data_IF_585191943590
#
_entry.id   IF_585191943590
#
_cell.length_a   1.000
_cell.length_b   1.000
_cell.length_c   1.000
_cell.angle_alpha   90.00
_cell.angle_beta   90.00
_cell.angle_gamma   90.00
#
_symmetry.space_group_name_H-M   'P 1'
#
loop_
_entity.id
_entity.type
_entity.pdbx_description
1 polymer ?
#
# COMPACT_ATOMS: atom_id res chain seq x y z
N UNK A 1 25.11 -12.35 -3.22
CA UNK A 1 25.12 -10.91 -2.00
C UNK A 1 23.35 -10.31 -2.02
N UNK A 2 22.90 -10.98 -0.90
CA UNK A 2 21.56 -10.24 -0.44
C UNK A 2 21.69 -8.99 0.29
N UNK A 3 20.31 -8.49 -1.07
CA UNK A 3 20.51 -6.83 -0.40
C UNK A 3 19.65 -6.72 1.05
N UNK A 4 20.63 -6.40 1.72
CA UNK A 4 19.86 -5.69 3.26
C UNK A 4 19.32 -4.61 3.22
N UNK A 5 17.55 -4.78 2.65
CA UNK A 5 16.78 -3.69 3.05
C UNK A 5 16.94 -3.11 4.63
N UNK A 6 17.96 -2.55 4.53
CA UNK A 6 18.03 -1.87 5.64
C UNK A 6 16.11 -0.72 5.73
N UNK A 7 15.41 -1.31 6.84
CA UNK A 7 14.35 -0.12 6.76
C UNK A 7 14.75 1.03 7.72
N UNK A 8 14.99 1.51 6.84
CA UNK A 8 14.93 2.94 7.63
C UNK A 8 14.17 3.76 8.36
N UNK A 9 14.27 3.34 9.59
CA UNK A 9 13.43 3.17 10.62
C UNK A 9 13.21 4.88 10.83
N UNK A 10 11.84 5.35 9.76
CA UNK A 10 11.58 6.66 9.65
C UNK A 10 11.96 6.98 11.63
N UNK A 11 11.87 7.96 11.66
CA UNK A 11 11.61 8.06 13.11
C UNK A 11 10.38 8.31 13.47
N UNK A 12 9.31 8.01 13.33
CA UNK A 12 7.86 8.28 13.60
C UNK A 12 7.07 6.90 14.09
N UNK A 13 6.48 7.50 15.32
CA UNK A 13 5.91 6.94 16.09
C UNK A 13 4.14 6.98 15.54
N UNK A 14 4.08 5.87 15.04
CA UNK A 14 1.94 5.88 14.65
C UNK A 14 1.30 5.68 15.47
N UNK A 15 0.13 6.15 15.63
CA UNK A 15 -0.54 6.36 17.06
C UNK A 15 -2.27 5.73 16.49
N UNK A 16 -2.64 4.45 17.27
CA UNK A 16 -3.96 4.07 16.96
C UNK A 16 -4.00 3.11 15.49
N UNK A 17 -5.11 3.49 14.99
CA UNK A 17 -5.37 2.40 13.80
C UNK A 17 -4.50 3.21 12.44
N UNK A 18 -3.38 3.92 12.46
CA UNK A 18 -3.12 4.63 11.62
C UNK A 18 -1.97 3.98 10.97
N UNK A 19 -2.01 4.11 9.89
CA UNK A 19 -0.78 3.36 8.40
C UNK A 19 -0.52 4.06 8.05
N UNK A 20 0.45 4.07 7.92
CA UNK A 20 1.39 5.11 6.85
C UNK A 20 2.28 3.95 5.51
N UNK A 21 1.84 4.57 4.43
CA UNK A 21 2.08 3.88 3.29
C UNK A 21 2.78 4.74 2.31
N UNK A 22 3.72 3.87 1.63
CA UNK A 22 4.38 4.93 0.68
C UNK A 22 3.94 4.23 -1.42
N UNK A 23 3.55 5.38 -2.11
CA UNK A 23 2.99 4.86 -3.07
C UNK A 23 4.32 4.79 -4.74
N UNK A 24 4.49 3.92 -5.28
CA UNK A 24 5.16 3.25 -6.02
C UNK A 24 4.86 4.04 -7.42
N UNK A 25 4.38 5.12 -7.41
CA UNK A 25 3.91 5.76 -8.39
C UNK A 25 4.82 6.14 -9.60
N UNK A 26 5.45 6.01 -10.88
CA UNK A 26 6.61 6.55 -11.13
C UNK A 26 5.69 7.71 -11.80
N UNK A 27 5.87 8.86 -11.64
CA UNK A 27 5.01 10.25 -12.47
C UNK A 27 5.65 9.77 -14.12
N UNK A 28 4.45 9.70 -14.61
CA UNK A 28 4.58 9.97 -16.17
C UNK A 28 3.97 8.62 -16.92
N UNK A 29 4.11 7.18 -16.37
CA UNK A 29 3.78 6.17 -17.68
C UNK A 29 2.36 5.38 -16.83
N UNK A 30 1.07 5.84 -17.55
CA UNK A 30 -0.19 4.69 -17.95
C UNK A 30 0.15 3.92 -18.83
N UNK A 31 1.15 2.76 -18.55
CA UNK A 31 0.70 1.48 -19.24
C UNK A 31 -0.47 0.87 -18.93
N UNK A 32 -1.78 0.77 -19.48
CA UNK A 32 -2.76 -0.04 -19.58
C UNK A 32 -1.96 -1.29 -19.86
N UNK A 33 -2.35 -2.34 -19.40
CA UNK A 33 -1.74 -3.86 -20.03
C UNK A 33 -2.09 -4.55 -20.48
N UNK A 34 -2.50 -3.74 -21.73
CA UNK A 34 -2.80 -3.29 -23.27
C UNK A 34 -2.23 -2.39 -24.06
N UNK A 35 -1.08 -1.67 -23.60
CA UNK A 35 -0.71 -0.69 -23.82
C UNK A 35 -0.79 0.42 -25.07
N UNK A 36 -1.75 1.04 -24.53
CA UNK A 36 -2.69 1.93 -24.80
C UNK A 36 -2.56 3.60 -23.91
N UNK A 37 -2.22 4.19 -23.97
CA UNK A 37 -2.25 5.43 -22.99
C UNK A 37 -3.31 6.49 -23.24
N UNK A 38 -4.23 6.63 -22.02
CA UNK A 38 -5.07 7.01 -21.96
C UNK A 38 -4.90 8.61 -21.23
N UNK A 39 -5.77 8.99 -22.07
CA UNK A 39 -4.99 10.70 -21.99
C UNK A 39 -6.28 11.06 -20.66
N UNK A 40 -5.25 12.04 -20.09
CA UNK A 40 -5.61 13.05 -18.49
C UNK A 40 -7.20 12.80 -18.35
N UNK A 41 -7.57 13.45 -19.66
CA UNK A 41 -9.57 13.27 -19.74
C UNK A 41 -10.44 12.57 -19.84
N UNK A 42 -9.66 11.12 -19.81
CA UNK A 42 -10.45 10.23 -19.76
C UNK A 42 -11.20 10.20 -17.94
N UNK A 43 -12.46 10.41 -18.14
CA UNK A 43 -12.84 10.04 -16.69
C UNK A 43 -12.84 8.92 -16.31
N UNK A 44 -11.83 8.21 -15.63
CA UNK A 44 -11.55 6.96 -15.24
C UNK A 44 -12.52 7.00 -13.82
N UNK A 45 -13.17 5.93 -14.24
CA UNK A 45 -14.57 5.68 -12.75
C UNK A 45 -12.95 5.51 -11.45
N UNK A 46 -13.39 5.84 -10.25
CA UNK A 46 -12.41 5.67 -9.19
C UNK A 46 -11.54 4.59 -9.09
N UNK A 47 -10.35 4.75 -9.33
CA UNK A 47 -8.85 3.87 -9.48
C UNK A 47 -8.51 3.47 -8.12
N UNK A 48 -8.51 2.29 -7.66
CA UNK A 48 -7.82 1.81 -5.64
C UNK A 48 -6.68 1.88 -6.58
N UNK A 49 -5.59 2.38 -5.69
CA UNK A 49 -4.43 2.64 -5.71
C UNK A 49 -3.37 1.59 -4.90
N UNK A 50 -2.37 0.77 -5.11
CA UNK A 50 -1.57 -0.05 -4.42
C UNK A 50 -0.32 0.96 -3.71
N UNK A 51 0.05 0.70 -2.22
CA UNK A 51 1.12 1.30 -2.16
C UNK A 51 1.95 0.54 -1.14
N UNK A 52 3.33 0.36 -0.14
CA UNK A 52 3.55 -0.28 0.57
C UNK A 52 3.70 0.41 1.74
N UNK A 53 3.25 -0.75 2.85
CA UNK A 53 3.24 -0.11 4.12
C UNK A 53 4.50 0.18 4.65
N UNK A 54 4.43 1.12 5.44
CA UNK A 54 6.37 1.43 5.94
C UNK A 54 6.06 1.71 7.50
N UNK A 55 4.79 2.30 7.67
CA UNK A 55 4.62 2.06 9.43
C UNK A 55 3.36 1.81 9.85
N UNK A 56 2.83 1.23 10.70
CA UNK A 56 1.75 1.03 11.10
C UNK A 56 1.86 1.64 13.11
N UNK A 57 0.64 1.48 13.34
CA UNK A 57 0.43 2.12 14.84
C UNK A 57 -0.02 1.32 15.59
N UNK A 58 0.02 0.95 16.97
CA UNK A 58 -0.56 0.15 17.64
C UNK A 58 -1.51 -0.64 17.68
N UNK A 59 -2.34 -0.01 17.46
CA UNK A 59 -3.85 -0.65 17.08
C UNK A 59 -4.29 -1.25 15.64
N UNK A 60 -3.39 -1.48 15.27
CA UNK A 60 -3.18 -1.85 13.87
C UNK A 60 -2.93 -3.45 13.53
N UNK A 61 -3.69 -4.26 13.00
CA UNK A 61 -3.68 -6.13 13.36
C UNK A 61 -3.41 -6.68 11.90
N UNK A 62 -3.70 -6.09 10.98
CA UNK A 62 -4.24 -6.61 9.62
C UNK A 62 -2.98 -6.88 8.39
N UNK A 63 -1.93 -5.45 8.99
CA UNK A 63 -0.66 -5.42 8.06
C UNK A 63 0.48 -5.24 8.85
N UNK A 64 1.50 -5.16 8.24
CA UNK A 64 2.65 -5.20 8.93
C UNK A 64 3.76 -4.09 7.41
N UNK A 65 5.06 -3.72 8.61
CA UNK A 65 5.67 -3.04 7.25
C UNK A 65 5.88 -4.05 6.23
N UNK A 66 6.30 -3.77 5.38
CA UNK A 66 6.34 -4.50 4.09
C UNK A 66 5.29 -4.84 3.08
N UNK A 67 4.05 -5.01 3.96
CA UNK A 67 3.02 -5.59 2.74
C UNK A 67 2.64 -4.64 1.92
N UNK A 68 1.83 -5.21 1.08
CA UNK A 68 1.34 -4.19 0.09
C UNK A 68 -0.52 -4.28 -0.04
N UNK A 69 -0.70 -2.87 0.13
CA UNK A 69 -2.19 -2.48 0.30
C UNK A 69 -3.29 -1.92 -0.76
N UNK A 70 -4.17 -2.25 -0.63
CA UNK A 70 -4.96 -1.61 -2.19
C UNK A 70 -6.32 -0.25 -1.35
N UNK A 71 -5.87 0.70 -1.54
CA UNK A 71 -7.10 1.65 -0.68
C UNK A 71 -7.51 2.48 -1.83
N UNK A 72 -8.32 3.34 -1.42
CA UNK A 72 -8.80 4.90 -2.59
C UNK A 72 -8.24 5.74 -2.48
N UNK A 73 -7.51 6.42 -3.29
CA UNK A 73 -6.88 7.66 -3.22
C UNK A 73 -7.21 9.13 -2.92
N UNK A 74 -9.00 8.57 -3.58
CA UNK A 74 -9.27 10.08 -3.87
C UNK A 74 -9.47 11.44 -2.36
N UNK A 75 -9.19 10.85 -1.05
CA UNK A 75 -9.75 11.48 0.09
C UNK A 75 -8.52 10.87 1.37
N UNK A 76 -7.39 10.91 0.68
CA UNK A 76 -6.31 10.12 1.44
C UNK A 76 -5.42 11.78 2.23
N UNK A 77 -5.08 11.95 3.45
CA UNK A 77 -3.61 12.88 3.80
C UNK A 77 -1.97 12.32 3.33
N UNK A 78 -1.90 12.83 2.57
CA UNK A 78 -0.68 13.14 2.35
C UNK A 78 0.38 14.02 3.04
N UNK A 79 1.41 13.48 3.28
CA UNK A 79 2.77 14.07 4.64
C UNK A 79 3.92 13.39 4.02
N UNK A 80 5.14 14.79 3.99
CA UNK A 80 6.22 14.66 3.78
C UNK A 80 7.20 13.99 4.39
N UNK A 81 7.58 13.51 4.53
CA UNK A 81 8.91 13.44 5.43
C UNK A 81 10.28 12.82 4.47
N UNK A 82 11.47 13.61 5.14
CA UNK A 82 12.78 13.81 4.21
C UNK A 82 12.33 14.11 2.73
N UNK A 83 11.84 14.46 2.54
CA UNK A 83 11.66 14.75 0.77
C UNK A 83 10.65 13.49 0.21
N UNK A 84 10.02 12.87 1.14
CA UNK A 84 9.37 11.50 0.24
C UNK A 84 8.17 11.55 0.71
N UNK A 85 7.59 11.82 0.12
CA UNK A 85 5.97 11.60 -0.72
C UNK A 85 5.31 10.19 0.26
N UNK A 86 4.47 10.43 1.50
CA UNK A 86 4.02 9.44 1.93
C UNK A 86 2.39 9.26 2.08
N UNK A 87 1.52 8.44 2.21
CA UNK A 87 0.04 8.74 2.68
C UNK A 87 -0.28 8.34 4.03
N UNK A 88 -0.87 8.78 4.92
CA UNK A 88 -1.45 8.49 5.80
C UNK A 88 -2.78 7.97 6.04
N UNK A 89 -3.14 6.89 6.47
CA UNK A 89 -5.00 6.35 6.45
C UNK A 89 -5.03 5.61 7.69
N UNK A 90 -6.35 5.14 7.70
CA UNK A 90 -6.48 4.25 8.93
C UNK A 90 -6.62 2.77 7.99
N UNK A 91 -6.76 2.25 9.33
CA UNK A 91 -6.29 0.33 8.92
C UNK A 91 -7.71 0.46 8.02
N UNK A 92 -9.08 0.72 9.01
CA UNK A 92 -10.09 0.27 8.09
C UNK A 92 -10.52 0.79 6.42
N UNK A 93 -9.71 2.08 6.19
CA UNK A 93 -9.16 2.60 4.87
C UNK A 93 -8.98 1.51 3.66
N UNK A 94 -8.45 0.38 4.09
CA UNK A 94 -7.95 -0.66 3.23
C UNK A 94 -8.61 -1.11 3.01
N UNK A 95 -8.98 -1.57 1.18
CA UNK A 95 -9.40 -2.79 1.02
C UNK A 95 -8.73 -4.23 0.77
N UNK A 96 -7.50 -4.00 0.66
CA UNK A 96 -6.65 -5.46 0.42
C UNK A 96 -5.70 -5.23 0.67
N UNK A 97 -4.84 -6.46 0.95
CA UNK A 97 -3.98 -6.68 1.57
C UNK A 97 -2.96 -8.06 0.90
N UNK A 98 -1.96 -7.41 0.05
CA UNK A 98 -0.73 -8.58 -0.46
C UNK A 98 0.20 -8.80 0.21
N UNK A 99 0.28 -10.04 0.69
CA UNK A 99 1.83 -10.21 1.97
C UNK A 99 2.09 -11.72 1.10
N UNK A 100 3.52 -12.17 1.61
CA UNK A 100 3.97 -13.18 0.95
C UNK A 100 3.86 -14.63 1.52
N UNK A 101 3.29 -14.02 3.47
CA UNK A 101 2.72 -14.58 4.21
C UNK A 101 1.46 -15.56 4.31
N UNK A 102 0.82 -14.74 3.11
CA UNK A 102 -0.69 -15.48 3.10
C UNK A 102 -0.55 -15.70 1.45
N UNK A 103 0.28 -16.03 0.51
CA UNK A 103 0.48 -17.03 -0.41
C UNK A 103 0.85 -18.43 0.23
N UNK A 104 0.95 -18.67 1.17
CA UNK A 104 1.33 -19.95 1.59
C UNK A 104 -0.07 -20.71 2.65
N UNK A 105 -1.28 -19.97 2.53
CA UNK A 105 -2.27 -20.05 3.15
C UNK A 105 -3.40 -21.01 2.01
N UNK A 106 -2.66 -21.34 0.69
CA UNK A 106 -3.63 -21.29 -0.31
C UNK A 106 -3.64 -22.90 -0.08
N UNK A 107 -2.91 -24.00 0.70
CA UNK A 107 -2.83 -25.04 1.49
C UNK A 107 -4.17 -25.00 2.19
N UNK A 108 -4.43 -24.54 2.73
CA UNK A 108 -5.65 -24.32 3.87
C UNK A 108 -7.33 -24.04 3.30
N UNK A 109 -7.38 -24.26 1.90
CA UNK A 109 -8.34 -24.03 1.37
C UNK A 109 -9.30 -25.81 2.18
N UNK A 110 -10.07 -25.26 3.50
CA UNK A 110 -10.55 -25.92 4.04
C UNK A 110 -11.82 -26.27 3.59
N UNK A 111 -11.77 -27.01 2.11
CA UNK A 111 -12.87 -27.71 1.57
C UNK A 111 -12.64 -29.62 2.36
N UNK A 112 -13.06 -29.59 3.68
CA UNK A 112 -14.02 -30.34 4.08
C UNK A 112 -14.97 -30.63 4.91
N UNK A 113 -15.64 -31.16 4.01
CA UNK A 113 -17.21 -31.36 4.97
C UNK A 113 -18.07 -30.42 4.58
#
# INVERSE_FOLDING_TARGET
>A
MSANTTHDKLPIRMLHDRVLVRTDIPEGERRSSGGIVIPATAAVGRRLAWAEVVAVGQSVRTVEPGDRVLYDPEDRAEVEVRGVAYVLMRERDLHAVAAERLEGAEDSTGLYL
#
